data_IF_242641139907
#
_entry.id   IF_242641139907
#
_cell.length_a   1.000
_cell.length_b   1.000
_cell.length_c   1.000
_cell.angle_alpha   90.00
_cell.angle_beta   90.00
_cell.angle_gamma   90.00
#
_symmetry.space_group_name_H-M   'P 1'
#
loop_
_entity.id
_entity.type
_entity.pdbx_description
1 polymer ?
#
# COMPACT_ATOMS: atom_id res chain seq x y z
N UNK A 1 0.31 -15.28 28.97
CA UNK A 1 -0.89 -15.68 28.99
C UNK A 1 -1.27 -16.01 27.45
N UNK A 2 -1.90 -16.64 26.73
CA UNK A 2 -2.75 -16.70 25.25
C UNK A 2 -3.58 -15.42 25.15
N UNK A 3 -4.62 -15.64 25.93
CA UNK A 3 -5.31 -14.27 26.38
C UNK A 3 -4.86 -12.50 26.18
N UNK A 4 -3.31 -12.64 27.03
CA UNK A 4 -3.14 -11.45 26.48
C UNK A 4 -2.63 -11.31 25.50
N UNK A 5 -1.79 -12.06 24.89
CA UNK A 5 -1.35 -11.82 23.18
C UNK A 5 -2.58 -11.63 22.64
N UNK A 6 -4.12 -12.16 22.51
CA UNK A 6 -5.13 -12.20 22.13
C UNK A 6 -5.67 -10.33 21.98
N UNK A 7 -5.46 -9.91 23.07
CA UNK A 7 -5.61 -8.51 23.18
C UNK A 7 -4.49 -7.65 22.77
N UNK A 8 -3.67 -7.74 22.68
CA UNK A 8 -2.31 -6.95 22.10
C UNK A 8 -2.68 -7.16 20.43
N UNK A 9 -3.24 -8.37 20.45
CA UNK A 9 -3.56 -8.66 18.65
C UNK A 9 -4.51 -8.06 18.64
N UNK A 10 -5.63 -7.36 18.46
CA UNK A 10 -7.07 -6.95 18.45
C UNK A 10 -6.53 -5.35 18.84
N UNK A 11 -5.87 -4.70 19.78
CA UNK A 11 -5.36 -3.60 20.10
C UNK A 11 -4.11 -2.98 18.51
N UNK A 12 -3.48 -3.61 18.22
CA UNK A 12 -2.52 -3.23 17.10
C UNK A 12 -3.43 -3.54 15.84
N UNK A 13 -4.91 -4.52 15.34
CA UNK A 13 -5.89 -4.35 14.43
C UNK A 13 -6.63 -3.21 14.30
N UNK A 14 -7.07 -2.28 15.37
CA UNK A 14 -7.47 -1.36 15.53
C UNK A 14 -6.50 -0.19 15.41
N UNK A 15 -5.10 -0.02 15.69
CA UNK A 15 -4.25 0.96 15.67
C UNK A 15 -4.03 0.74 14.08
N UNK A 16 -3.76 -0.37 13.61
CA UNK A 16 -2.98 -0.40 12.43
C UNK A 16 -4.59 0.15 10.66
N UNK A 17 -5.69 0.01 11.71
CA UNK A 17 -6.69 0.05 10.73
C UNK A 17 -7.03 1.78 10.32
N UNK A 18 -6.33 2.57 11.33
CA UNK A 18 -6.58 4.18 10.95
C UNK A 18 -5.42 4.21 9.89
N UNK A 19 -4.73 3.89 9.77
CA UNK A 19 -3.13 4.52 8.79
C UNK A 19 -3.60 4.18 7.33
N UNK A 20 -4.39 3.47 7.14
CA UNK A 20 -4.74 4.58 5.43
C UNK A 20 -5.84 4.79 5.22
N UNK A 21 -6.57 5.50 6.19
CA UNK A 21 -8.14 6.33 5.89
C UNK A 21 -7.16 7.83 6.34
N UNK A 22 -6.70 8.02 6.83
CA UNK A 22 -5.57 8.86 7.38
C UNK A 22 -4.65 9.50 7.13
N UNK A 23 -3.89 8.87 5.84
CA UNK A 23 -2.84 9.12 5.02
C UNK A 23 -4.25 9.81 3.46
N UNK A 24 -5.19 9.29 3.71
CA UNK A 24 -6.29 9.32 2.58
C UNK A 24 -6.54 10.85 2.75
N UNK A 25 -6.94 11.48 3.75
CA UNK A 25 -7.35 12.25 4.25
C UNK A 25 -6.13 13.66 4.62
N UNK A 26 -5.25 13.22 4.97
CA UNK A 26 -3.98 13.87 5.55
C UNK A 26 -3.05 14.88 4.20
N UNK A 27 -3.04 13.59 3.07
CA UNK A 27 -1.96 13.86 1.93
C UNK A 27 -2.65 15.30 1.01
N UNK A 28 -3.70 15.26 1.04
CA UNK A 28 -4.32 15.74 0.08
C UNK A 28 -4.64 17.48 0.61
N UNK A 29 -4.57 17.61 2.14
CA UNK A 29 -4.10 18.60 2.72
C UNK A 29 -3.29 19.01 2.37
N UNK A 30 -1.63 18.68 2.87
CA UNK A 30 -0.44 18.92 2.75
C UNK A 30 0.39 19.01 1.35
N UNK A 31 0.05 18.83 0.31
CA UNK A 31 0.45 18.16 -0.93
C UNK A 31 -0.38 18.55 -1.96
N UNK A 32 0.04 19.72 -2.96
CA UNK A 32 -0.81 20.38 -4.07
C UNK A 32 -1.28 19.39 -4.84
N UNK A 33 -2.02 19.35 -5.96
CA UNK A 33 -2.98 18.55 -6.45
C UNK A 33 -2.15 17.53 -7.53
N UNK A 34 -0.89 17.90 -8.04
CA UNK A 34 -0.42 17.80 -8.91
C UNK A 34 0.94 16.70 -8.16
N UNK A 35 1.21 17.38 -6.74
CA UNK A 35 2.47 16.24 -6.07
C UNK A 35 1.64 15.45 -6.04
N UNK A 36 0.68 15.43 -5.33
CA UNK A 36 0.04 14.13 -4.72
C UNK A 36 0.12 12.78 -5.05
N UNK A 37 -0.26 12.61 -6.26
CA UNK A 37 0.45 11.26 -6.73
C UNK A 37 1.70 10.42 -6.10
N UNK A 38 2.48 11.76 -6.43
CA UNK A 38 4.20 10.89 -6.07
C UNK A 38 4.26 10.73 -4.65
N UNK A 39 3.47 11.71 -3.27
CA UNK A 39 3.82 11.62 -2.12
C UNK A 39 2.66 10.30 -1.82
N UNK A 40 1.76 9.61 -2.19
CA UNK A 40 0.87 8.56 -2.16
C UNK A 40 1.71 7.66 -2.28
N UNK A 41 2.53 7.58 -3.49
CA UNK A 41 3.94 6.49 -4.57
C UNK A 41 4.90 6.55 -3.41
N UNK A 42 5.74 7.61 -2.73
CA UNK A 42 7.01 7.57 -1.85
C UNK A 42 5.88 6.77 -0.14
N UNK A 43 4.66 7.52 0.16
CA UNK A 43 4.03 6.74 1.12
C UNK A 43 3.93 4.90 1.09
N UNK A 44 3.18 4.70 0.51
CA UNK A 44 3.34 3.23 -0.70
C UNK A 44 4.56 2.45 -0.76
N UNK A 45 5.71 3.33 -1.12
CA UNK A 45 7.22 2.72 -0.95
C UNK A 45 7.91 2.57 0.01
N UNK A 46 7.66 3.76 0.84
CA UNK A 46 8.22 3.21 2.56
C UNK A 46 7.15 1.88 3.05
N UNK A 47 5.81 2.25 3.06
CA UNK A 47 5.51 0.99 3.46
C UNK A 47 5.98 -0.41 3.01
N UNK A 48 6.06 -0.62 2.14
CA UNK A 48 6.98 -2.19 1.38
C UNK A 48 8.20 -2.20 1.87
N UNK A 49 8.93 -0.85 1.78
CA UNK A 49 10.69 -0.67 2.38
C UNK A 49 10.44 -1.46 3.80
N UNK A 50 9.67 -1.28 4.38
CA UNK A 50 9.03 -1.20 6.21
C UNK A 50 9.09 -2.76 5.43
N UNK A 51 8.42 -3.59 5.32
CA UNK A 51 8.44 -5.23 5.21
C UNK A 51 9.68 -5.51 5.12
N UNK A 52 10.70 -5.03 4.47
CA UNK A 52 11.74 -5.87 3.93
C UNK A 52 12.78 -5.14 5.14
N UNK A 53 12.75 -4.20 5.67
CA UNK A 53 13.79 -3.88 6.56
C UNK A 53 12.62 -4.56 7.89
N UNK A 54 11.80 -4.86 8.71
CA UNK A 54 11.41 -5.74 9.53
C UNK A 54 11.82 -7.26 9.23
N UNK A 55 11.63 -7.61 7.74
CA UNK A 55 12.24 -8.98 7.63
C UNK A 55 13.14 -9.60 7.96
N UNK A 56 14.24 -8.21 7.32
CA UNK A 56 16.10 -8.53 8.01
C UNK A 56 16.23 -8.59 9.17
N UNK A 57 15.80 -7.47 9.93
CA UNK A 57 16.26 -6.83 11.06
C UNK A 57 15.29 -7.65 12.17
N UNK A 58 14.30 -7.94 11.87
CA UNK A 58 14.14 -8.90 13.05
C UNK A 58 14.81 -10.18 13.25
N UNK A 59 14.93 -11.07 12.58
CA UNK A 59 15.69 -12.34 13.04
C UNK A 59 17.34 -11.57 13.35
N UNK A 60 18.00 -10.72 12.82
CA UNK A 60 19.28 -10.33 13.40
C UNK A 60 19.07 -10.06 14.95
N UNK A 61 18.41 -9.04 14.96
CA UNK A 61 18.23 -8.52 16.41
C UNK A 61 17.37 -9.35 17.63
N UNK A 62 16.44 -10.60 17.04
CA UNK A 62 15.67 -11.11 17.74
C UNK A 62 17.03 -12.80 18.35
N UNK A 63 18.42 -12.48 17.06
CA UNK A 63 19.56 -13.43 17.55
C UNK A 63 20.36 -13.10 18.50
N UNK A 64 20.51 -11.72 19.43
CA UNK A 64 20.71 -10.87 19.96
C UNK A 64 20.65 -10.40 21.21
N UNK A 65 19.22 -9.79 21.08
CA UNK A 65 18.63 -9.53 22.27
C UNK A 65 17.56 -10.51 22.43
N UNK A 66 17.41 -11.54 21.98
CA UNK A 66 16.17 -12.35 22.26
C UNK A 66 14.78 -11.76 21.65
N UNK A 67 13.58 -12.27 22.14
CA UNK A 67 12.57 -11.63 21.57
C UNK A 67 12.16 -10.65 22.14
N UNK A 68 12.06 -10.64 23.37
CA UNK A 68 11.46 -9.23 24.68
C UNK A 68 12.40 -7.95 24.20
N UNK A 69 13.80 -8.15 23.57
CA UNK A 69 14.25 -7.29 23.61
C UNK A 69 14.09 -6.79 22.17
N UNK A 70 13.99 -7.36 20.93
CA UNK A 70 13.15 -7.17 19.71
C UNK A 70 11.36 -6.66 19.56
N UNK A 71 11.16 -7.13 20.60
CA UNK A 71 9.69 -5.73 21.14
C UNK A 71 10.18 -4.50 21.61
N UNK A 72 10.59 -4.53 22.33
CA UNK A 72 11.35 -2.93 23.23
C UNK A 72 12.24 -2.34 21.87
N UNK A 73 12.94 -2.48 20.83
CA UNK A 73 13.47 -2.01 20.16
C UNK A 73 12.48 -1.48 18.73
N UNK A 74 11.67 -2.81 18.41
CA UNK A 74 10.64 -2.07 17.70
C UNK A 74 9.91 -0.69 18.35
N UNK A 75 8.95 -0.97 19.41
CA UNK A 75 8.75 0.05 20.20
C UNK A 75 9.24 1.49 20.57
N UNK A 76 10.61 1.35 20.61
CA UNK A 76 11.63 2.46 21.26
C UNK A 76 11.67 3.51 19.61
N UNK A 77 11.46 2.76 18.73
CA UNK A 77 12.09 3.10 17.79
C UNK A 77 10.70 3.60 16.94
N UNK A 78 9.13 2.92 17.83
CA UNK A 78 7.78 3.78 17.11
C UNK A 78 7.64 5.16 18.13
N UNK A 79 7.81 5.02 19.48
CA UNK A 79 7.93 6.11 20.06
C UNK A 79 9.16 7.29 19.68
N UNK A 80 10.05 7.03 19.15
CA UNK A 80 10.63 8.31 18.65
C UNK A 80 10.10 8.69 17.70
N UNK A 81 9.98 7.81 16.70
CA UNK A 81 8.97 8.41 15.20
C UNK A 81 7.72 9.39 15.73
N UNK A 82 6.68 9.15 16.56
CA UNK A 82 5.72 9.32 17.43
C UNK A 82 6.21 10.96 17.84
N UNK A 83 7.36 11.27 18.80
CA UNK A 83 8.02 12.52 19.58
C UNK A 83 8.15 12.95 18.09
N UNK A 84 8.97 12.73 17.27
CA UNK A 84 9.28 13.43 15.78
C UNK A 84 8.10 14.22 15.08
N UNK A 85 7.13 13.13 15.15
CA UNK A 85 6.03 13.67 14.68
C UNK A 85 4.66 14.78 15.47
N UNK A 86 4.47 14.26 16.58
CA UNK A 86 4.05 15.47 17.59
C UNK A 86 4.92 16.53 17.90
N UNK A 87 6.44 16.72 17.64
CA UNK A 87 6.49 17.76 17.42
C UNK A 87 6.89 18.62 16.37
N UNK A 88 6.49 18.46 15.00
CA UNK A 88 6.82 18.84 13.75
C UNK A 88 5.28 18.72 13.00
N UNK A 89 4.75 18.01 13.15
CA UNK A 89 3.62 17.64 12.43
C UNK A 89 2.11 18.15 13.19
N UNK A 90 1.53 19.34 12.23
CA UNK A 90 0.40 19.73 12.76
C UNK A 90 -1.17 19.32 11.60
N UNK A 91 -1.96 19.25 12.00
CA UNK A 91 -3.54 18.41 11.93
C UNK A 91 -3.74 19.47 9.84
N UNK A 92 -3.41 21.08 10.39
CA UNK A 92 -3.56 21.40 9.23
C UNK A 92 -2.64 22.48 8.91
N UNK A 93 -1.66 22.69 7.47
CA UNK A 93 -0.63 23.04 6.90
C UNK A 93 -0.59 24.84 7.35
N UNK A 94 -2.26 25.33 7.53
CA UNK A 94 -2.26 26.86 8.56
C UNK A 94 -1.81 27.00 9.87
N UNK A 95 -2.26 25.89 10.18
CA UNK A 95 -1.66 25.60 12.19
C UNK A 95 -0.09 25.11 11.87
N UNK A 96 0.56 24.95 11.35
CA UNK A 96 1.94 24.52 11.24
C UNK A 96 3.06 25.76 11.40
N UNK A 97 3.87 25.33 12.66
CA UNK A 97 4.43 26.39 12.98
C UNK A 97 6.01 26.03 11.98
N UNK A 98 6.15 25.10 11.61
CA UNK A 98 7.50 24.55 10.73
C UNK A 98 7.60 24.93 9.31
N UNK A 99 6.85 25.22 8.85
CA UNK A 99 6.66 25.43 7.65
C UNK A 99 6.59 26.88 6.60
N UNK A 100 7.61 27.22 5.64
CA UNK A 100 7.48 28.35 5.02
C UNK A 100 5.98 29.19 4.41
N UNK A 101 5.89 30.58 4.49
CA UNK A 101 4.57 30.98 4.13
C UNK A 101 4.84 30.83 2.69
N UNK A 102 5.69 30.60 1.91
CA UNK A 102 5.59 30.43 0.49
C UNK A 102 5.05 28.99 0.13
N UNK A 103 5.83 28.17 1.01
CA UNK A 103 5.21 26.16 0.68
C UNK A 103 4.01 26.64 1.16
N UNK A 104 3.55 27.06 2.46
CA UNK A 104 1.78 27.20 3.03
C UNK A 104 1.03 27.91 1.21
N UNK A 105 1.72 28.77 1.01
CA UNK A 105 0.81 29.56 -0.34
C UNK A 105 0.40 28.65 -1.44
N UNK A 106 1.87 28.13 -1.92
CA UNK A 106 1.58 27.22 -3.38
C UNK A 106 0.79 25.70 -2.35
N UNK A 107 0.86 25.29 -1.00
CA UNK A 107 -0.22 24.31 -0.81
C UNK A 107 -1.83 25.11 -1.60
N UNK A 108 -2.20 25.82 -0.40
CA UNK A 108 -2.95 26.55 -0.59
C UNK A 108 -3.77 27.37 -1.84
N UNK A 109 -3.05 27.59 -2.86
CA UNK A 109 -3.22 27.50 -4.45
C UNK A 109 -3.25 26.53 -5.27
N UNK A 110 -2.77 25.23 -4.50
CA UNK A 110 -3.33 23.84 -4.84
C UNK A 110 -4.22 23.28 -4.44
N UNK A 111 -4.86 23.47 -3.57
CA UNK A 111 -6.36 23.27 -2.68
C UNK A 111 -7.25 23.78 -3.48
N UNK A 112 -7.40 23.01 -4.87
CA UNK A 112 -8.87 23.30 -5.60
C UNK A 112 -9.74 23.53 -4.38
N UNK A 113 -10.22 25.05 -4.81
CA UNK A 113 -11.40 25.71 -4.66
C UNK A 113 -12.42 24.99 -4.67
N UNK A 114 -13.06 23.91 -5.20
CA UNK A 114 -14.04 23.09 -5.01
C UNK A 114 -14.72 22.77 -4.13
N UNK A 115 -14.88 23.23 -3.19
CA UNK A 115 -16.25 23.11 -2.42
C UNK A 115 -17.45 23.74 -3.49
N UNK A 116 -17.63 22.95 -4.52
CA UNK A 116 -19.20 22.63 -5.43
C UNK A 116 -20.35 22.77 -4.03
N UNK A 117 -20.39 24.09 -3.91
CA UNK A 117 -21.73 24.79 -3.26
C UNK A 117 -22.94 23.81 -3.55
N UNK A 118 -23.28 22.77 -3.25
CA UNK A 118 -24.24 22.20 -3.38
C UNK A 118 -24.61 20.07 -4.10
N UNK A 119 -23.54 19.73 -4.38
CA UNK A 119 -23.89 18.65 -4.81
C UNK A 119 -23.99 17.80 -3.31
N UNK A 120 -25.37 17.39 -3.14
CA UNK A 120 -25.80 16.35 -2.09
C UNK A 120 -24.43 15.36 -2.13
N UNK A 121 -23.95 14.84 -1.31
CA UNK A 121 -23.07 13.60 -1.26
C UNK A 121 -24.20 12.34 -1.36
N UNK A 122 -23.51 11.36 -2.05
CA UNK A 122 -24.34 10.50 -2.70
C UNK A 122 -25.13 9.09 -1.36
N UNK A 123 -25.69 9.14 -0.82
CA UNK A 123 -26.19 8.40 -0.14
C UNK A 123 -25.62 7.34 -0.04
N UNK A 124 -24.96 6.49 1.15
CA UNK A 124 -24.44 5.20 1.25
C UNK A 124 -25.36 4.23 0.63
N UNK A 125 -26.38 4.37 0.51
CA UNK A 125 -27.44 3.49 0.50
C UNK A 125 -27.55 3.39 -1.19
N UNK A 126 -27.41 4.59 -1.78
CA UNK A 126 -27.25 4.51 -3.44
C UNK A 126 -25.91 4.12 -4.19
N UNK A 127 -24.82 4.32 -3.10
CA UNK A 127 -23.20 4.32 -3.41
C UNK A 127 -23.65 1.98 -3.32
N UNK A 128 -23.93 1.88 -1.95
CA UNK A 128 -23.93 0.43 -2.11
C UNK A 128 -24.89 -0.60 -2.65
N UNK A 129 -26.20 -0.04 -3.58
CA UNK A 129 -26.75 -0.69 -4.33
C UNK A 129 -26.50 -0.81 -5.57
N UNK A 130 -25.18 -0.43 -6.30
CA UNK A 130 -24.48 -0.56 -7.56
C UNK A 130 -23.73 -2.08 -7.51
N UNK A 131 -23.68 -2.71 -8.14
CA UNK A 131 -22.86 -3.86 -9.19
C UNK A 131 -21.59 -3.76 -9.04
N UNK A 132 -21.17 -1.95 -9.58
CA UNK A 132 -19.59 -1.75 -9.87
C UNK A 132 -19.24 -1.72 -8.48
N UNK A 133 -19.85 -0.92 -7.47
CA UNK A 133 -19.23 -0.98 -5.85
C UNK A 133 -18.79 -2.03 -5.35
N UNK A 134 -19.64 -3.61 -5.05
CA UNK A 134 -19.45 -4.54 -4.96
C UNK A 134 -18.03 -5.37 -5.59
N UNK A 135 -18.29 -5.01 -6.94
CA UNK A 135 -17.30 -5.78 -7.86
C UNK A 135 -15.80 -5.35 -6.91
N UNK A 136 -15.87 -3.75 -6.72
CA UNK A 136 -14.33 -3.38 -6.29
C UNK A 136 -13.84 -3.55 -4.78
N UNK A 137 -15.04 -4.18 -3.87
CA UNK A 137 -14.90 -4.68 -2.63
C UNK A 137 -14.47 -5.84 -2.93
N UNK A 138 -15.23 -6.61 -3.31
CA UNK A 138 -14.69 -7.88 -3.40
C UNK A 138 -12.84 -8.15 -3.95
N UNK A 139 -12.78 -7.50 -5.47
CA UNK A 139 -11.52 -7.13 -6.04
C UNK A 139 -10.54 -6.74 -4.63
N UNK A 140 -10.43 -5.46 -3.58
CA UNK A 140 -9.90 -5.23 -3.20
C UNK A 140 -9.44 -6.53 -1.78
N UNK A 141 -10.95 -6.78 -1.30
CA UNK A 141 -10.67 -7.85 -0.32
C UNK A 141 -9.98 -8.70 -0.52
N UNK A 142 -9.89 -9.74 -1.81
CA UNK A 142 -9.23 -10.77 -2.49
C UNK A 142 -7.69 -9.78 -2.65
N UNK A 143 -7.32 -8.21 -3.13
CA UNK A 143 -6.05 -8.21 -3.09
C UNK A 143 -4.99 -8.36 -1.93
N UNK A 144 -6.06 -7.79 -1.16
CA UNK A 144 -5.57 -7.68 0.31
C UNK A 144 -5.13 -8.60 1.23
N UNK A 145 -6.33 -9.98 1.26
CA UNK A 145 -5.93 -10.69 1.22
C UNK A 145 -4.91 -12.02 0.82
N UNK A 146 -4.66 -11.56 -0.09
CA UNK A 146 -3.50 -12.48 -1.12
C UNK A 146 -2.12 -11.90 -0.40
N UNK A 147 -2.23 -10.07 -0.38
CA UNK A 147 -0.70 -9.54 0.34
C UNK A 147 -0.59 -10.16 1.52
N UNK A 148 -1.53 -10.03 2.31
CA UNK A 148 -1.59 -10.26 4.04
C UNK A 148 -1.31 -11.89 4.29
N UNK A 149 -1.43 -12.67 3.64
CA UNK A 149 -1.20 -14.08 3.19
C UNK A 149 0.18 -13.99 2.79
N UNK A 150 0.61 -13.86 2.01
CA UNK A 150 2.06 -14.05 1.52
C UNK A 150 2.73 -13.43 2.25
N UNK A 151 2.39 -12.03 3.31
CA UNK A 151 3.51 -11.25 3.86
C UNK A 151 3.21 -12.19 5.51
N UNK A 152 2.48 -12.84 5.74
CA UNK A 152 2.83 -14.06 6.85
C UNK A 152 3.26 -15.03 6.54
N UNK A 153 2.01 -15.68 5.79
CA UNK A 153 2.98 -17.02 5.39
C UNK A 153 4.30 -17.78 4.55
N UNK A 154 4.82 -16.29 4.21
CA UNK A 154 5.85 -16.49 3.19
C UNK A 154 7.29 -16.90 4.12
N UNK A 155 7.83 -16.24 4.92
CA UNK A 155 8.45 -16.72 6.07
C UNK A 155 8.33 -18.11 6.84
N UNK A 156 7.08 -18.50 7.18
CA UNK A 156 7.02 -19.62 7.09
C UNK A 156 6.41 -20.57 6.58
N UNK A 157 6.52 -20.55 5.06
CA UNK A 157 6.57 -21.44 4.02
C UNK A 157 8.00 -22.07 3.82
N UNK A 158 8.90 -20.99 3.70
CA UNK A 158 10.60 -21.10 3.49
C UNK A 158 11.23 -21.78 4.46
N UNK A 159 10.53 -21.62 5.89
CA UNK A 159 10.92 -22.33 7.25
C UNK A 159 10.59 -24.06 7.34
N UNK A 160 9.40 -23.78 6.90
CA UNK A 160 8.29 -25.52 7.35
C UNK A 160 9.17 -26.28 5.90
N UNK A 161 8.55 -26.05 4.67
CA UNK A 161 9.09 -26.93 3.68
C UNK A 161 10.17 -27.01 2.95
N UNK A 162 11.01 -25.97 3.38
CA UNK A 162 12.44 -26.30 2.52
C UNK A 162 13.39 -26.34 3.59
N UNK A 163 13.11 -26.37 4.69
CA UNK A 163 13.70 -26.37 5.98
C UNK A 163 15.03 -25.37 6.01
N UNK A 164 14.91 -24.41 6.03
CA UNK A 164 15.85 -23.30 5.79
C UNK A 164 16.08 -22.50 7.12
N UNK A 165 17.39 -22.45 7.65
CA UNK A 165 17.34 -21.31 8.91
C UNK A 165 16.32 -20.29 8.67
N UNK A 166 16.17 -19.71 9.68
CA UNK A 166 14.75 -18.26 9.97
C UNK A 166 15.45 -17.40 9.62
N UNK A 167 17.45 -17.18 9.40
CA UNK A 167 17.86 -16.40 8.91
C UNK A 167 17.59 -16.11 6.99
N UNK A 168 17.83 -17.40 6.94
CA UNK A 168 17.43 -17.41 5.17
C UNK A 168 16.25 -17.10 5.07
N UNK A 169 15.32 -17.57 5.59
CA UNK A 169 13.68 -17.78 5.45
C UNK A 169 13.40 -16.27 5.04
N UNK A 170 14.22 -15.23 6.29
CA UNK A 170 13.46 -13.96 6.25
C UNK A 170 14.25 -13.40 4.90
N UNK A 171 16.02 -13.73 4.32
CA UNK A 171 16.53 -13.21 3.19
C UNK A 171 15.32 -13.58 2.39
N UNK A 172 15.09 -14.64 1.94
CA UNK A 172 14.24 -15.45 0.82
C UNK A 172 13.13 -14.88 0.54
N UNK A 173 11.93 -14.00 2.00
CA UNK A 173 11.05 -13.36 2.09
C UNK A 173 11.36 -11.99 1.51
N UNK A 174 12.37 -11.41 2.07
CA UNK A 174 12.60 -9.88 1.68
C UNK A 174 13.02 -9.76 0.41
N UNK A 175 13.26 -10.45 -0.70
CA UNK A 175 13.57 -10.54 -2.04
C UNK A 175 12.53 -9.95 -2.44
N UNK A 176 11.36 -10.95 -2.55
CA UNK A 176 10.06 -10.63 -3.56
C UNK A 176 9.28 -9.13 -2.86
N UNK A 177 9.60 -9.04 -1.44
CA UNK A 177 8.72 -7.17 -0.82
C UNK A 177 9.63 -6.13 -1.65
N UNK A 178 11.10 -6.35 -1.93
CA UNK A 178 11.83 -5.41 -2.15
C UNK A 178 11.45 -5.25 -3.86
N UNK A 179 11.57 -6.55 -4.51
CA UNK A 179 11.22 -6.24 -5.69
C UNK A 179 9.90 -5.62 -6.23
N UNK A 180 8.64 -5.82 -5.31
CA UNK A 180 7.45 -5.52 -5.61
C UNK A 180 7.18 -4.12 -5.18
N UNK A 181 8.33 -3.30 -4.65
CA UNK A 181 8.76 -2.24 -4.21
C UNK A 181 9.06 -1.35 -5.32
N UNK A 182 9.81 -2.19 -5.98
CA UNK A 182 11.01 -1.61 -7.43
C UNK A 182 9.49 -1.75 -8.89
N UNK A 183 9.14 -2.94 -8.77
CA UNK A 183 8.18 -3.15 -10.00
C UNK A 183 6.61 -2.51 -10.06
N UNK A 184 6.14 -1.32 -8.82
CA UNK A 184 5.46 -0.14 -8.39
C UNK A 184 5.43 0.52 -9.56
N UNK A 185 7.29 1.13 -9.54
CA UNK A 185 7.60 2.45 -10.24
C UNK A 185 7.60 1.99 -12.02
N UNK A 186 8.29 0.97 -12.20
CA UNK A 186 8.23 -0.25 -13.97
C UNK A 186 6.83 0.13 -13.79
N UNK A 187 5.63 -0.41 -13.48
CA UNK A 187 4.18 -0.60 -13.72
C UNK A 187 4.04 0.91 -13.90
N UNK A 188 4.02 1.59 -13.04
CA UNK A 188 3.43 2.71 -13.98
C UNK A 188 4.27 3.91 -14.54
N UNK A 189 5.46 3.61 -15.03
CA UNK A 189 6.17 3.89 -16.31
C UNK A 189 5.40 3.23 -17.46
N UNK A 190 5.43 2.03 -17.38
CA UNK A 190 4.31 0.77 -18.52
C UNK A 190 3.18 1.59 -18.42
N UNK A 191 2.35 1.53 -17.75
CA UNK A 191 0.73 2.54 -17.65
C UNK A 191 0.87 3.73 -18.39
N UNK A 192 1.91 4.75 -18.43
CA UNK A 192 2.00 6.21 -18.48
C UNK A 192 3.03 5.94 -19.75
N UNK A 193 3.19 5.26 -20.47
CA UNK A 193 3.73 4.92 -21.72
C UNK A 193 2.47 4.22 -22.73
N UNK A 194 2.06 3.31 -22.31
CA UNK A 194 0.98 2.83 -22.68
C UNK A 194 0.08 4.43 -23.69
N UNK A 195 -0.45 4.72 -22.20
CA UNK A 195 -1.36 6.30 -22.10
C UNK A 195 -0.71 7.07 -23.10
N UNK A 196 0.78 7.45 -23.38
CA UNK A 196 1.28 8.40 -24.43
C UNK A 196 1.03 7.94 -25.66
N UNK A 197 1.47 6.50 -25.93
CA UNK A 197 1.50 5.45 -26.92
C UNK A 197 0.04 5.69 -27.48
N UNK A 198 -1.51 6.23 -27.08
CA UNK A 198 -3.01 6.56 -27.29
C UNK A 198 -3.30 5.77 -27.06
N UNK A 199 -3.37 4.51 -26.16
CA UNK A 199 -4.30 3.72 -25.82
C UNK A 199 -5.50 4.46 -24.40
N UNK A 200 -6.35 4.44 -24.80
CA UNK A 200 -7.45 4.87 -23.76
C UNK A 200 -6.99 4.56 -22.35
N UNK A 201 -7.54 5.53 -21.03
CA UNK A 201 -6.76 5.37 -20.01
C UNK A 201 -7.51 3.83 -19.16
N UNK A 202 -8.84 3.81 -19.51
CA UNK A 202 -9.63 3.04 -19.19
C UNK A 202 -9.36 1.25 -19.62
N UNK A 203 -8.74 1.44 -20.90
CA UNK A 203 -8.15 0.24 -21.80
C UNK A 203 -6.77 -0.06 -20.76
N UNK A 204 -6.05 0.89 -20.53
CA UNK A 204 -4.51 0.65 -19.36
C UNK A 204 -5.10 0.11 -18.36
N UNK A 205 -6.27 0.60 -17.90
CA UNK A 205 -6.22 0.28 -16.03
C UNK A 205 -6.91 -1.34 -16.32
N UNK A 206 -7.64 -1.64 -17.01
CA UNK A 206 -8.14 -2.72 -17.40
C UNK A 206 -6.90 -3.88 -17.78
N UNK A 207 -5.90 -3.86 -18.20
CA UNK A 207 -4.96 -4.54 -18.99
C UNK A 207 -4.14 -4.67 -17.62
N UNK A 208 -3.76 -3.12 -17.00
CA UNK A 208 -2.87 -3.51 -15.69
C UNK A 208 -3.50 -4.22 -14.34
N UNK A 209 -4.42 -4.28 -14.58
CA UNK A 209 -5.51 -4.95 -12.74
C UNK A 209 -5.88 -6.32 -13.68
N UNK A 210 -6.07 -6.71 -15.21
CA UNK A 210 -6.10 -8.19 -15.41
C UNK A 210 -4.72 -9.03 -14.89
N UNK A 211 -3.79 -8.37 -15.31
CA UNK A 211 -2.46 -8.44 -14.86
C UNK A 211 -1.90 -8.88 -13.61
N UNK A 212 -2.37 -7.64 -12.81
CA UNK A 212 -2.55 -7.75 -11.07
C UNK A 212 -3.02 -8.42 -10.19
N UNK A 213 -4.02 -9.57 -10.99
CA UNK A 213 -5.42 -9.94 -10.61
C UNK A 213 -4.86 -11.40 -10.74
N UNK A 214 -4.50 -11.92 -12.29
CA UNK A 214 -4.75 -13.25 -13.23
C UNK A 214 -2.99 -13.48 -12.90
N UNK A 215 -1.69 -12.71 -13.06
CA UNK A 215 -0.62 -12.95 -12.53
C UNK A 215 -0.14 -13.11 -11.82
N UNK A 216 -0.77 -12.78 -10.41
CA UNK A 216 -0.54 -13.35 -8.78
C UNK A 216 -0.97 -14.85 -8.68
N UNK A 217 -2.07 -15.11 -9.27
CA UNK A 217 -2.84 -16.51 -9.21
C UNK A 217 -1.72 -17.59 -10.13
N UNK A 218 -1.39 -17.17 -11.25
CA UNK A 218 -0.79 -18.17 -12.12
C UNK A 218 0.38 -18.57 -11.56
N UNK A 219 1.18 -17.64 -10.95
CA UNK A 219 2.73 -17.77 -10.32
C UNK A 219 2.31 -18.13 -9.21
N UNK A 220 1.19 -18.25 -8.18
CA UNK A 220 1.36 -19.00 -6.83
C UNK A 220 0.78 -20.45 -7.31
N UNK A 221 0.15 -20.36 -8.58
CA UNK A 221 -0.09 -22.03 -9.02
C UNK A 221 1.20 -22.87 -9.75
N UNK A 222 1.96 -21.89 -10.12
CA UNK A 222 3.28 -22.41 -10.26
C UNK A 222 4.43 -22.91 -9.06
N UNK A 223 3.92 -22.26 -8.17
CA UNK A 223 4.87 -22.34 -6.66
C UNK A 223 4.92 -24.38 -6.69
N UNK A 224 3.72 -24.81 -6.84
CA UNK A 224 3.62 -26.63 -6.43
C UNK A 224 5.40 -27.10 -7.25
N UNK A 225 5.45 -26.20 -8.54
CA UNK A 225 6.56 -27.26 -8.69
C UNK A 225 7.74 -27.00 -8.60
N UNK A 226 7.97 -25.73 -7.50
CA UNK A 226 9.52 -25.13 -7.13
C UNK A 226 9.39 -26.43 -6.25
N UNK A 227 11.06 -26.64 -6.62
CA UNK A 227 11.76 -27.93 -6.15
C UNK A 227 12.84 -27.23 -4.93
N UNK A 228 13.24 -26.11 -5.72
CA UNK A 228 14.38 -25.49 -4.35
C UNK A 228 13.84 -24.16 -3.68
N UNK A 229 14.28 -23.82 -2.80
CA UNK A 229 14.41 -22.62 -1.78
C UNK A 229 13.98 -21.18 -2.99
N UNK A 230 15.01 -21.41 -4.37
CA UNK A 230 15.48 -20.07 -4.84
C UNK A 230 14.58 -19.95 -5.85
N UNK A 231 14.31 -20.99 -6.38
CA UNK A 231 13.12 -21.61 -7.03
C UNK A 231 11.94 -20.73 -6.90
N UNK A 232 11.32 -21.04 -5.55
CA UNK A 232 10.50 -20.74 -4.88
C UNK A 232 10.08 -18.64 -5.15
N UNK A 233 10.94 -18.86 -4.05
CA UNK A 233 11.68 -17.13 -4.12
C UNK A 233 11.32 -16.34 -5.65
N UNK A 234 11.81 -17.08 -6.75
CA UNK A 234 11.65 -16.52 -8.24
C UNK A 234 9.68 -15.87 -8.48
N UNK A 235 9.86 -17.12 -7.94
CA UNK A 235 7.60 -17.51 -8.53
C UNK A 235 7.30 -16.58 -7.33
N UNK A 236 7.64 -16.27 -6.66
CA UNK A 236 6.82 -15.41 -5.38
C UNK A 236 7.11 -14.25 -5.98
N UNK A 237 8.51 -13.97 -6.27
CA UNK A 237 8.77 -12.45 -6.79
C UNK A 237 8.25 -12.30 -7.81
N UNK A 238 7.81 -12.92 -8.82
CA UNK A 238 7.05 -12.81 -9.82
C UNK A 238 5.99 -12.32 -9.38
N UNK A 239 5.14 -12.91 -8.74
CA UNK A 239 3.64 -12.90 -7.83
C UNK A 239 3.68 -11.78 -7.42
N UNK A 240 4.19 -11.32 -6.61
CA UNK A 240 4.49 -9.96 -5.61
C UNK A 240 4.50 -8.72 -6.97
N UNK A 241 5.46 -8.97 -7.51
CA UNK A 241 6.01 -7.98 -8.71
C UNK A 241 4.43 -7.72 -9.70
N UNK A 242 3.90 -8.32 -9.97
CA UNK A 242 3.43 -8.38 -10.66
C UNK A 242 1.85 -8.41 -10.36
N UNK A 243 1.40 -8.44 -9.15
CA UNK A 243 0.44 -7.70 -8.21
C UNK A 243 0.56 -6.28 -7.87
N UNK A 244 2.12 -5.58 -7.92
CA UNK A 244 2.04 -3.99 -7.94
C UNK A 244 1.65 -3.53 -9.24
N UNK A 245 1.29 -4.61 -9.95
CA UNK A 245 0.50 -3.94 -11.36
C UNK A 245 -1.18 -3.23 -11.12
N UNK A 246 -1.61 -3.85 -9.92
CA UNK A 246 -2.63 -4.04 -9.62
C UNK A 246 -2.98 -2.67 -8.45
N UNK A 247 -1.77 -2.15 -8.21
CA UNK A 247 -2.18 -0.93 -7.26
C UNK A 247 -1.95 0.36 -7.62
N UNK A 248 -1.44 -0.06 -9.00
CA UNK A 248 -1.34 1.49 -9.68
C UNK A 248 -2.92 1.95 -10.58
N UNK A 249 -3.82 0.62 -10.64
CA UNK A 249 -5.17 0.92 -10.84
C UNK A 249 -6.08 1.41 -9.86
N UNK A 250 -5.52 1.01 -8.81
CA UNK A 250 -6.85 1.18 -7.43
C UNK A 250 -7.14 2.42 -7.03
N UNK A 251 -6.29 3.15 -6.79
CA UNK A 251 -6.32 4.42 -5.75
C UNK A 251 -6.56 5.04 -7.21
N UNK A 252 -6.58 5.36 -8.44
CA UNK A 252 -7.24 5.74 -9.30
C UNK A 252 -8.64 5.68 -9.54
N UNK A 253 -8.82 4.82 -9.10
CA UNK A 253 -10.82 4.09 -9.30
C UNK A 253 -11.29 4.43 -8.40
N UNK A 254 -10.77 4.21 -7.29
CA UNK A 254 -11.46 4.62 -5.94
C UNK A 254 -12.04 6.00 -6.57
N UNK A 255 -10.94 6.98 -6.91
CA UNK A 255 -11.52 8.38 -7.29
C UNK A 255 -12.23 8.69 -8.46
N UNK A 256 -13.04 7.72 -8.57
CA UNK A 256 -13.71 7.99 -10.00
C UNK A 256 -15.13 7.54 -9.66
N UNK A 257 -15.31 6.08 -8.87
CA UNK A 257 -16.59 6.08 -7.96
C UNK A 257 -17.41 6.75 -7.44
N UNK A 258 -16.59 7.62 -6.35
CA UNK A 258 -17.52 9.01 -6.84
C UNK A 258 -17.88 9.52 -7.67
N UNK A 259 -19.01 10.06 -7.56
CA UNK A 259 -19.72 10.58 -8.56
C UNK A 259 -19.02 11.51 -9.58
N UNK A 260 -18.27 12.11 -10.33
CA UNK A 260 -17.70 12.73 -11.57
C UNK A 260 -19.19 13.31 -12.34
N UNK A 261 -20.21 13.98 -11.58
CA UNK A 261 -21.34 14.86 -12.47
C UNK A 261 -20.27 16.19 -12.03
N UNK A 262 -19.29 16.21 -11.75
CA UNK A 262 -18.81 17.42 -11.78
C UNK A 262 -17.48 18.29 -12.41
N UNK A 263 -16.83 17.30 -13.57
CA UNK A 263 -15.94 17.16 -13.66
C UNK A 263 -15.90 17.21 -15.19
N UNK A 264 -16.63 17.57 -16.17
CA UNK A 264 -16.65 17.36 -17.21
C UNK A 264 -17.39 18.85 -18.17
N UNK A 265 -16.69 19.58 -18.61
CA UNK A 265 -16.80 20.80 -19.25
C UNK A 265 -16.75 20.26 -20.86
N UNK A 266 -16.24 19.69 -21.54
CA UNK A 266 -15.80 19.05 -22.51
C UNK A 266 -16.75 17.53 -22.64
N UNK A 267 -17.67 17.03 -22.80
CA UNK A 267 -18.65 15.88 -23.61
C UNK A 267 -19.47 16.72 -24.74
N UNK A 268 -18.84 17.01 -25.65
CA UNK A 268 -19.56 16.77 -27.35
C UNK A 268 -18.40 16.12 -27.66
#
# INVERSE_FOLDING_TARGET
SATMLLAVRVLFGVAEGVAFPTMSTFLPKWFPTHERATAVGLSMGGFHLGNVVSFLATPIIMSHIGLAGTFAFFASLGYLWLSVWLLNVESDPIDSRTISKSELQLILAGRSKSKVKGSKSPSLREVFSKMEMWAIIVANVINNWGYFVLLSWMPVYFKTVYNVNLKQAAWFSAIPWGVMALSGYVAGASADFMIKSGLSIVRVRKIMQSIGFIGPGVSLLCLRFAQTPSAAAVIMTAALGLSSCSQAGYFCNVQRTLPLNTLDPYTE
#
